data_IF_595199113755
#
_entry.id   IF_595199113755
#
_cell.length_a   1.000
_cell.length_b   1.000
_cell.length_c   1.000
_cell.angle_alpha   90.00
_cell.angle_beta   90.00
_cell.angle_gamma   90.00
#
_symmetry.space_group_name_H-M   'P 1'
#
loop_
_entity.id
_entity.type
_entity.pdbx_description
1 polymer ?
#
# COMPACT_ATOMS: atom_id res chain seq x y z
N UNK A 1 -24.31 12.15 12.98
CA UNK A 1 -25.61 13.45 12.61
C UNK A 1 -24.23 13.62 11.67
N UNK A 2 -22.80 13.97 11.19
CA UNK A 2 -22.01 14.53 10.13
C UNK A 2 -22.27 13.91 8.91
N UNK A 3 -22.97 12.19 8.67
CA UNK A 3 -23.75 11.74 7.46
C UNK A 3 -25.07 12.84 6.72
N UNK A 4 -25.23 13.46 7.81
CA UNK A 4 -26.60 13.96 7.47
C UNK A 4 -26.74 15.55 7.14
N UNK A 5 -24.95 16.03 7.30
CA UNK A 5 -24.88 17.26 6.80
C UNK A 5 -24.32 17.46 5.66
N UNK A 6 -24.54 19.23 5.09
CA UNK A 6 -24.55 18.88 3.50
C UNK A 6 -22.97 18.70 3.29
N UNK A 7 -22.85 17.79 2.53
CA UNK A 7 -21.45 17.24 1.61
C UNK A 7 -20.33 18.79 1.43
N UNK A 8 -20.86 19.76 0.83
CA UNK A 8 -20.30 20.61 0.12
C UNK A 8 -21.13 21.39 -0.56
N UNK A 9 -20.93 22.90 -0.24
CA UNK A 9 -21.46 24.14 -0.62
C UNK A 9 -20.55 24.83 -1.36
N UNK A 10 -21.35 24.92 -2.79
CA UNK A 10 -20.54 25.80 -3.76
C UNK A 10 -21.91 26.57 -4.19
N UNK A 11 -21.24 27.45 -4.69
CA UNK A 11 -21.94 28.90 -4.53
C UNK A 11 -23.96 29.09 -4.65
N UNK A 12 -24.37 28.44 -4.88
CA UNK A 12 -25.68 27.88 -4.75
C UNK A 12 -26.27 26.83 -5.18
N UNK A 13 -25.83 25.67 -4.99
CA UNK A 13 -26.06 24.29 -4.82
C UNK A 13 -25.96 23.57 -3.43
N UNK A 14 -26.45 23.18 -2.42
CA UNK A 14 -26.47 22.47 -1.69
C UNK A 14 -26.22 20.97 -1.96
N UNK A 15 -25.11 19.94 -1.24
CA UNK A 15 -25.19 18.78 -2.05
C UNK A 15 -25.46 17.88 -0.47
N UNK A 16 -26.90 17.53 -0.40
CA UNK A 16 -27.30 16.79 0.53
C UNK A 16 -27.00 14.94 0.35
N UNK A 17 -26.96 14.33 1.86
CA UNK A 17 -26.84 12.98 1.63
C UNK A 17 -28.21 12.86 0.88
N UNK A 18 -27.95 11.36 0.48
CA UNK A 18 -29.72 10.50 -0.16
C UNK A 18 -30.26 10.63 0.54
N UNK A 19 -30.08 10.43 2.02
CA UNK A 19 -30.96 10.02 2.94
C UNK A 19 -31.87 11.83 3.82
N UNK A 20 -31.12 12.62 3.33
CA UNK A 20 -32.18 13.63 3.74
C UNK A 20 -33.44 14.10 2.75
N UNK A 21 -33.11 13.39 1.94
CA UNK A 21 -34.53 13.42 0.84
C UNK A 21 -35.62 12.76 1.62
N UNK A 22 -35.41 11.56 1.95
CA UNK A 22 -36.00 10.30 2.70
C UNK A 22 -36.64 10.76 4.21
N UNK A 23 -36.01 11.42 4.66
CA UNK A 23 -35.76 11.94 5.68
C UNK A 23 -37.23 13.03 6.06
N UNK A 24 -36.65 13.98 5.00
CA UNK A 24 -38.23 15.17 4.89
C UNK A 24 -39.07 14.69 4.16
N UNK A 25 -39.11 13.66 3.33
CA UNK A 25 -40.23 13.19 3.15
C UNK A 25 -41.24 12.30 4.34
N UNK A 26 -40.62 11.53 5.03
CA UNK A 26 -41.07 11.45 6.41
C UNK A 26 -41.38 12.60 7.28
N UNK A 27 -40.62 13.26 7.33
CA UNK A 27 -41.79 14.65 7.60
C UNK A 27 -42.69 14.89 7.57
N UNK A 28 -43.13 15.37 6.69
CA UNK A 28 -44.22 15.43 5.76
C UNK A 28 -45.07 15.09 5.88
N UNK A 29 -45.05 13.40 5.38
CA UNK A 29 -45.32 12.31 5.82
C UNK A 29 -46.41 12.58 7.35
N UNK A 30 -45.67 12.43 8.12
CA UNK A 30 -46.38 12.65 9.37
C UNK A 30 -46.63 13.72 9.86
N UNK A 31 -46.36 14.64 9.68
CA UNK A 31 -47.01 15.94 9.58
C UNK A 31 -48.13 15.48 9.17
N UNK A 32 -48.74 15.35 7.93
CA UNK A 32 -50.03 15.42 7.34
C UNK A 32 -50.74 14.02 8.31
N UNK A 33 -50.91 13.67 8.84
CA UNK A 33 -51.20 12.23 9.50
C UNK A 33 -51.28 13.09 10.66
N UNK A 34 -50.83 13.62 11.62
CA UNK A 34 -50.53 14.30 12.66
C UNK A 34 -51.56 15.50 12.81
N UNK A 35 -51.99 16.30 11.38
CA UNK A 35 -52.34 17.56 11.52
C UNK A 35 -54.11 16.98 11.32
N UNK A 36 -54.51 15.70 11.04
CA UNK A 36 -55.42 15.38 10.62
C UNK A 36 -55.93 15.67 9.02
N UNK A 37 -55.36 15.79 8.07
CA UNK A 37 -55.19 16.34 6.58
C UNK A 37 -55.51 15.68 5.76
N UNK A 38 -55.38 13.65 6.20
CA UNK A 38 -55.87 12.91 5.79
C UNK A 38 -57.17 12.24 6.30
N UNK A 39 -57.87 11.80 5.31
CA UNK A 39 -59.48 11.41 5.68
C UNK A 39 -59.01 9.97 6.05
N UNK A 40 -60.11 9.30 7.02
CA UNK A 40 -59.88 8.09 7.89
C UNK A 40 -59.49 7.45 7.27
N UNK A 41 -59.87 6.68 5.78
CA UNK A 41 -59.70 6.16 4.54
C UNK A 41 -58.39 6.48 4.20
N UNK A 42 -58.22 7.33 4.16
CA UNK A 42 -56.38 7.54 3.86
C UNK A 42 -55.32 7.42 4.51
N UNK A 43 -55.68 7.34 5.98
CA UNK A 43 -54.47 6.90 6.61
C UNK A 43 -53.67 6.17 6.61
N UNK A 44 -54.31 4.98 6.46
CA UNK A 44 -53.31 3.46 6.07
C UNK A 44 -52.68 4.15 4.88
N UNK A 45 -53.01 4.40 3.90
CA UNK A 45 -52.28 4.36 3.05
C UNK A 45 -51.16 5.81 3.15
N UNK A 46 -51.14 6.59 3.67
CA UNK A 46 -49.91 7.39 4.69
C UNK A 46 -49.27 6.47 5.25
N UNK A 47 -49.75 5.79 6.46
CA UNK A 47 -48.78 4.74 7.39
C UNK A 47 -47.76 3.87 6.33
N UNK A 48 -48.74 3.15 5.30
CA UNK A 48 -47.99 2.47 4.56
C UNK A 48 -46.90 3.31 3.65
N UNK A 49 -46.89 4.65 3.02
CA UNK A 49 -46.30 5.16 2.91
C UNK A 49 -44.95 5.33 3.82
N UNK A 50 -45.07 5.80 4.70
CA UNK A 50 -44.55 6.00 5.80
C UNK A 50 -43.25 4.83 6.04
N UNK A 51 -43.93 3.60 6.26
CA UNK A 51 -43.84 2.59 6.29
C UNK A 51 -42.38 2.23 5.36
N UNK A 52 -42.58 2.36 4.44
CA UNK A 52 -42.41 2.39 2.87
C UNK A 52 -40.66 3.38 2.68
N UNK A 53 -41.16 4.36 3.39
CA UNK A 53 -39.90 5.78 3.38
C UNK A 53 -38.92 5.00 4.49
N UNK A 54 -39.35 4.49 5.72
CA UNK A 54 -38.30 3.67 6.82
C UNK A 54 -38.06 2.65 6.16
N UNK A 55 -38.37 1.90 5.60
CA UNK A 55 -37.13 0.70 4.73
C UNK A 55 -36.40 1.49 4.05
N UNK A 56 -37.23 2.29 2.99
CA UNK A 56 -35.86 2.99 2.36
C UNK A 56 -35.01 3.70 2.80
N UNK A 57 -34.79 4.12 4.23
CA UNK A 57 -33.91 4.97 4.87
C UNK A 57 -33.15 4.12 5.49
N UNK A 58 -33.65 2.82 5.91
CA UNK A 58 -32.61 1.74 6.52
C UNK A 58 -32.00 1.33 5.18
N UNK A 59 -32.49 0.86 4.01
CA UNK A 59 -31.24 0.63 2.76
C UNK A 59 -30.71 0.78 2.58
N UNK A 60 -30.90 2.56 2.35
CA UNK A 60 -29.48 3.33 2.04
C UNK A 60 -28.75 3.43 3.46
N UNK A 61 -29.08 3.80 4.75
CA UNK A 61 -27.86 3.55 5.67
C UNK A 61 -27.11 2.00 5.41
N UNK A 62 -27.60 1.18 5.10
CA UNK A 62 -27.39 -0.19 4.76
C UNK A 62 -25.89 -0.03 3.88
N UNK A 63 -26.56 0.84 2.84
CA UNK A 63 -25.62 0.82 1.13
C UNK A 63 -24.45 1.84 1.98
N UNK A 64 -24.58 2.72 2.46
CA UNK A 64 -23.31 3.51 3.23
C UNK A 64 -22.86 3.06 3.94
N UNK A 65 -23.25 2.18 4.79
CA UNK A 65 -22.25 0.94 5.54
C UNK A 65 -21.48 0.40 5.09
N UNK A 66 -22.03 -0.58 4.16
CA UNK A 66 -21.85 -1.69 3.45
C UNK A 66 -20.97 -1.98 2.43
N UNK A 67 -20.30 -2.99 2.14
CA UNK A 67 -19.03 -3.00 1.05
C UNK A 67 -18.09 -2.24 0.93
N UNK A 68 -16.87 -2.31 0.27
CA UNK A 68 -15.90 -2.10 -0.20
C UNK A 68 -15.78 -0.38 0.60
N UNK A 69 -16.84 0.19 -0.37
CA UNK A 69 -16.77 1.72 -0.40
C UNK A 69 -17.29 1.97 0.95
N UNK A 70 -17.93 0.90 1.97
CA UNK A 70 -18.67 1.37 2.53
C UNK A 70 -18.02 1.90 4.21
N UNK A 71 -19.17 2.76 4.97
CA UNK A 71 -18.05 3.89 5.65
C UNK A 71 -17.29 2.90 7.01
N UNK A 72 -18.00 1.60 7.17
CA UNK A 72 -17.25 0.73 8.23
C UNK A 72 -16.36 0.36 7.67
N UNK A 73 -15.74 -0.04 6.57
CA UNK A 73 -14.66 -0.89 5.68
C UNK A 73 -13.61 0.35 5.76
N UNK A 74 -13.92 1.63 5.00
CA UNK A 74 -13.21 2.40 4.26
C UNK A 74 -12.89 3.59 5.46
N UNK A 75 -13.27 3.68 6.65
CA UNK A 75 -13.53 4.81 7.52
C UNK A 75 -12.87 4.54 8.63
N UNK A 76 -13.53 2.77 9.11
CA UNK A 76 -13.28 2.30 10.34
C UNK A 76 -12.19 1.32 10.42
N UNK A 77 -12.18 0.16 9.42
CA UNK A 77 -11.25 -0.43 9.54
C UNK A 77 -10.01 -0.46 8.64
N UNK A 78 -10.25 0.43 7.63
CA UNK A 78 -9.54 1.15 6.77
C UNK A 78 -8.34 1.91 7.58
N UNK A 79 -7.57 1.68 7.63
CA UNK A 79 -6.16 3.26 8.43
C UNK A 79 -4.83 2.53 7.99
N UNK A 80 -4.12 3.51 7.91
CA UNK A 80 -2.44 3.38 8.17
C UNK A 80 -2.31 2.84 8.96
N UNK A 81 -1.09 1.63 8.79
CA UNK A 81 -0.61 0.79 9.79
C UNK A 81 0.66 1.44 9.97
N UNK A 82 1.49 1.98 11.46
CA UNK A 82 2.98 2.30 11.28
C UNK A 82 3.88 1.25 10.39
N UNK A 83 4.80 1.86 10.13
CA UNK A 83 6.29 0.68 9.40
C UNK A 83 5.19 0.07 8.17
N UNK A 84 4.52 0.81 7.85
CA UNK A 84 4.03 0.41 6.24
C UNK A 84 3.89 1.37 5.09
N UNK A 85 4.19 0.78 3.76
CA UNK A 85 3.83 1.42 2.97
C UNK A 85 3.19 0.40 1.63
N UNK A 86 2.61 0.86 0.69
CA UNK A 86 2.64 0.78 -1.01
C UNK A 86 3.14 1.46 -1.49
N UNK A 87 3.91 0.70 -2.85
CA UNK A 87 4.89 1.59 -3.94
C UNK A 87 4.44 0.63 -4.81
N UNK A 88 3.92 1.35 -6.13
CA UNK A 88 4.24 1.15 -7.81
C UNK A 88 5.91 0.02 -7.80
N UNK A 89 6.18 -1.00 -8.41
CA UNK A 89 7.54 -1.61 -8.14
C UNK A 89 8.24 -0.84 -10.15
N UNK A 90 9.44 -1.06 -10.12
CA UNK A 90 10.22 -0.75 -11.19
C UNK A 90 11.20 -1.64 -11.64
N UNK A 91 11.75 -1.80 -12.38
CA UNK A 91 12.91 -3.26 -12.87
C UNK A 91 13.94 -2.53 -12.39
N UNK A 92 14.99 -2.50 -11.62
CA UNK A 92 16.27 -2.55 -11.78
C UNK A 92 17.41 -3.72 -11.85
N UNK A 93 17.93 -3.78 -13.07
CA UNK A 93 18.84 -5.41 -13.33
C UNK A 93 20.18 -5.37 -12.05
N UNK A 94 20.43 -4.15 -12.13
CA UNK A 94 21.66 -3.80 -10.81
C UNK A 94 21.39 -4.30 -9.66
N UNK A 95 20.31 -4.73 -9.11
CA UNK A 95 20.28 -4.84 -7.96
C UNK A 95 20.08 -6.32 -8.09
N UNK A 96 20.31 -7.27 -6.67
CA UNK A 96 21.09 -8.54 -6.19
C UNK A 96 19.55 -9.23 -5.81
N UNK A 97 19.26 -10.48 -5.86
CA UNK A 97 17.89 -11.19 -5.47
C UNK A 97 17.38 -10.54 -3.97
N UNK A 98 18.27 -10.26 -3.44
CA UNK A 98 17.41 -9.77 -1.91
C UNK A 98 17.31 -8.50 -1.53
N UNK A 99 17.93 -7.40 -2.86
CA UNK A 99 18.37 -6.06 -2.55
C UNK A 99 16.83 -5.65 -3.27
N UNK A 100 16.71 -3.82 -2.54
CA UNK A 100 15.64 -3.25 -3.26
C UNK A 100 16.60 -1.72 -2.88
N UNK A 101 15.63 -0.63 -3.78
CA UNK A 101 15.93 0.94 -3.64
C UNK A 101 15.21 1.19 -3.48
N UNK A 102 14.74 1.78 -1.92
CA UNK A 102 13.14 2.80 -1.17
C UNK A 102 12.79 3.90 -1.83
N UNK A 103 11.70 4.45 -2.38
CA UNK A 103 11.76 6.05 -2.51
C UNK A 103 12.13 6.97 -0.89
N UNK A 104 12.83 8.24 -1.28
CA UNK A 104 12.99 8.91 -0.15
C UNK A 104 11.92 8.83 0.54
N UNK A 105 10.24 9.23 0.39
CA UNK A 105 9.17 9.35 1.12
C UNK A 105 8.97 8.19 1.65
N UNK A 106 9.01 7.25 1.20
CA UNK A 106 8.67 5.73 1.81
C UNK A 106 9.89 5.60 2.83
N UNK A 107 11.02 5.77 2.94
CA UNK A 107 11.71 5.44 4.03
C UNK A 107 11.64 6.81 4.92
N UNK A 108 11.08 7.72 4.75
CA UNK A 108 10.74 8.75 5.64
C UNK A 108 9.93 8.01 6.49
N UNK A 109 8.46 7.48 5.59
CA UNK A 109 7.19 7.31 6.78
C UNK A 109 7.78 6.23 7.89
N UNK A 110 8.29 4.68 6.80
CA UNK A 110 8.89 3.73 7.17
C UNK A 110 9.60 3.43 8.89
N UNK A 111 10.65 4.53 8.45
CA UNK A 111 11.42 4.47 9.45
C UNK A 111 11.81 6.13 10.55
N UNK A 112 9.96 6.56 10.58
CA UNK A 112 10.27 7.46 11.23
C UNK A 112 10.91 7.99 12.67
N UNK A 113 10.31 6.82 13.18
CA UNK A 113 11.52 6.65 14.34
C UNK A 113 12.38 6.50 15.19
N UNK A 114 13.28 5.74 13.82
CA UNK A 114 14.82 5.50 13.59
C UNK A 114 15.14 6.85 13.43
N UNK A 115 14.44 7.87 12.71
CA UNK A 115 15.34 8.60 11.49
C UNK A 115 15.10 9.98 13.16
N UNK A 116 14.11 9.91 13.91
CA UNK A 116 14.01 11.05 15.31
C UNK A 116 14.84 10.20 16.41
N UNK A 117 15.24 9.15 16.35
CA UNK A 117 16.06 8.68 17.54
C UNK A 117 17.64 9.12 16.55
N UNK A 118 17.99 9.07 15.74
CA UNK A 118 19.33 8.99 15.32
C UNK A 118 19.50 10.55 14.95
N UNK A 119 18.44 11.22 14.75
CA UNK A 119 19.07 12.55 15.40
C UNK A 119 19.30 13.25 16.52
N UNK A 120 18.29 12.68 17.54
CA UNK A 120 18.36 12.74 19.07
C UNK A 120 19.87 12.69 19.16
N UNK A 121 20.37 11.56 18.87
CA UNK A 121 21.82 10.67 19.39
C UNK A 121 22.64 11.55 19.11
N UNK A 122 22.66 11.99 17.60
CA UNK A 122 23.49 12.27 17.07
C UNK A 122 24.14 13.78 17.00
N UNK A 123 22.84 14.48 17.11
CA UNK A 123 22.69 16.12 17.00
C UNK A 123 23.00 16.56 18.31
N UNK A 124 22.19 15.53 19.62
CA UNK A 124 22.13 16.37 20.94
C UNK A 124 20.91 17.03 20.97
N UNK A 125 19.79 16.77 20.17
CA UNK A 125 18.73 17.46 19.91
C UNK A 125 17.39 16.70 20.84
N UNK A 126 16.64 17.89 21.06
CA UNK A 126 14.94 17.66 21.52
C UNK A 126 14.51 17.04 20.56
N UNK A 127 13.34 15.40 21.21
CA UNK A 127 12.73 14.70 20.09
C UNK A 127 11.41 16.27 19.74
N UNK A 128 11.11 16.91 19.94
CA UNK A 128 10.19 17.87 19.39
C UNK A 128 10.92 18.34 18.53
N UNK A 129 12.44 18.83 18.69
CA UNK A 129 13.04 19.36 17.32
C UNK A 129 13.39 18.49 16.39
N UNK A 130 13.79 17.26 16.67
CA UNK A 130 13.88 15.99 15.57
C UNK A 130 12.56 15.66 15.07
N UNK A 131 11.62 16.20 15.38
CA UNK A 131 9.94 16.01 14.36
C UNK A 131 9.90 17.34 13.75
N UNK A 132 9.90 18.35 14.34
CA UNK A 132 10.11 19.13 13.64
C UNK A 132 10.90 19.31 12.21
N UNK A 133 12.12 18.67 12.47
CA UNK A 133 13.10 18.38 11.27
C UNK A 133 12.15 17.26 10.37
N UNK A 134 11.80 16.20 11.07
CA UNK A 134 11.32 15.25 10.31
C UNK A 134 9.89 15.68 9.90
N UNK A 135 9.38 16.49 10.07
CA UNK A 135 7.95 16.85 9.25
C UNK A 135 8.44 17.79 8.33
N UNK A 136 9.45 18.69 8.33
CA UNK A 136 10.12 19.77 7.38
C UNK A 136 10.94 18.67 6.20
N UNK A 137 11.64 17.58 6.54
CA UNK A 137 11.43 16.65 5.33
C UNK A 137 11.07 16.10 4.21
N UNK A 138 9.35 16.19 4.40
CA UNK A 138 8.77 15.93 3.26
C UNK A 138 8.83 17.01 2.40
N UNK A 139 9.46 18.23 2.29
CA UNK A 139 10.02 18.96 1.17
C UNK A 139 11.95 18.66 0.59
N UNK A 140 11.81 17.36 1.02
CA UNK A 140 13.25 16.92 0.68
C UNK A 140 14.16 17.67 1.27
N UNK A 141 14.76 17.27 1.99
CA UNK A 141 16.23 17.41 2.93
C UNK A 141 17.45 16.57 3.04
N UNK A 142 18.46 17.55 2.22
CA UNK A 142 19.70 16.78 2.34
C UNK A 142 20.20 16.12 3.58
N UNK A 143 20.25 16.73 4.74
CA UNK A 143 20.94 16.27 6.23
C UNK A 143 20.11 15.04 6.22
N UNK A 144 18.98 14.87 6.14
CA UNK A 144 18.09 13.73 6.73
C UNK A 144 18.05 12.51 5.52
N UNK A 145 18.40 12.90 4.19
CA UNK A 145 18.95 12.15 3.34
C UNK A 145 19.93 11.23 3.73
N UNK A 146 20.99 12.35 4.27
CA UNK A 146 22.34 11.37 4.72
C UNK A 146 21.94 10.80 5.96
N UNK A 147 21.41 11.07 7.18
CA UNK A 147 20.70 10.54 8.15
C UNK A 147 20.22 9.16 7.46
N UNK A 148 19.49 9.16 6.68
CA UNK A 148 18.76 7.79 6.02
C UNK A 148 19.39 6.75 5.58
N UNK A 149 20.70 7.70 4.63
CA UNK A 149 22.22 6.43 4.29
C UNK A 149 22.54 6.01 5.46
N UNK A 150 22.94 6.87 6.29
CA UNK A 150 23.53 6.12 7.58
C UNK A 150 22.97 4.95 7.97
N UNK A 151 21.43 5.21 8.06
CA UNK A 151 20.69 4.18 8.56
C UNK A 151 20.85 3.01 8.19
N UNK A 152 20.85 2.92 6.54
CA UNK A 152 20.91 1.38 6.16
C UNK A 152 22.10 1.02 6.22
N UNK A 153 23.38 1.85 6.33
CA UNK A 153 24.62 1.26 5.91
C UNK A 153 24.78 0.54 7.09
N UNK A 154 24.47 1.13 8.73
CA UNK A 154 25.44 0.97 10.01
C UNK A 154 23.53 0.17 10.64
N UNK A 155 22.34 0.54 10.42
CA UNK A 155 21.18 0.33 10.96
C UNK A 155 21.06 -1.09 10.47
N UNK A 156 20.71 -2.29 11.33
CA UNK A 156 20.32 -3.51 11.34
C UNK A 156 18.25 -3.46 11.03
N UNK A 157 18.09 -3.06 10.06
CA UNK A 157 17.21 -2.62 9.20
C UNK A 157 16.70 -3.78 8.00
N UNK A 158 15.46 -3.90 7.82
CA UNK A 158 15.38 -4.67 6.78
C UNK A 158 13.51 -3.99 6.38
N UNK A 159 13.04 -4.66 4.60
CA UNK A 159 11.70 -4.85 4.63
C UNK A 159 11.28 -6.08 4.51
N UNK A 160 10.03 -6.22 5.16
CA UNK A 160 9.39 -7.28 4.05
C UNK A 160 8.84 -7.14 3.14
N UNK A 161 8.38 -7.78 2.10
CA UNK A 161 7.50 -7.38 1.03
C UNK A 161 6.27 -8.53 0.16
N UNK A 162 5.02 -8.28 0.37
CA UNK A 162 4.38 -8.91 0.31
C UNK A 162 3.12 -8.30 -1.22
N UNK A 163 3.02 -8.79 -2.46
CA UNK A 163 1.69 -8.92 -3.40
C UNK A 163 0.55 -9.21 -3.17
N UNK A 164 -0.78 -8.75 -3.02
CA UNK A 164 -2.13 -9.25 -3.18
C UNK A 164 -2.48 -9.46 -4.26
N UNK A 165 -3.15 -10.63 -4.54
CA UNK A 165 -3.39 -11.47 -3.58
C UNK A 165 -2.36 -12.70 -3.07
N UNK A 166 -2.20 -12.84 -1.80
CA UNK A 166 -0.66 -14.08 -1.97
C UNK A 166 -1.12 -15.08 -1.89
N UNK A 167 -0.86 -15.51 -3.32
CA UNK A 167 -0.94 -16.67 -4.05
C UNK A 167 -0.20 -18.01 -3.28
N UNK A 168 1.06 -18.07 -2.80
CA UNK A 168 1.82 -18.81 -2.20
C UNK A 168 3.11 -18.14 -1.65
N UNK A 169 3.92 -19.41 -0.88
CA UNK A 169 4.77 -18.53 0.26
C UNK A 169 5.89 -17.45 -0.47
N UNK A 170 6.44 -17.89 -1.69
CA UNK A 170 7.19 -16.91 -2.46
C UNK A 170 6.03 -15.40 -2.75
N UNK A 171 5.21 -15.04 -2.64
CA UNK A 171 5.25 -13.99 -2.54
C UNK A 171 4.89 -13.40 -1.23
N UNK A 172 5.98 -13.73 -0.08
CA UNK A 172 6.32 -13.03 0.90
C UNK A 172 7.93 -13.20 0.82
N UNK A 173 8.50 -11.70 1.08
CA UNK A 173 9.96 -11.50 0.90
C UNK A 173 10.73 -11.14 1.95
N UNK A 174 11.55 -11.34 2.44
CA UNK A 174 12.42 -10.76 2.93
C UNK A 174 13.50 -9.84 2.24
N UNK A 175 13.71 -8.45 2.26
CA UNK A 175 14.40 -7.62 1.23
C UNK A 175 15.14 -6.78 1.97
N UNK A 176 16.77 -6.42 1.86
CA UNK A 176 17.69 -6.05 2.22
C UNK A 176 17.23 -4.18 1.29
N UNK A 177 17.65 -3.47 2.10
CA UNK A 177 17.71 -2.29 1.56
C UNK A 177 19.01 -1.68 1.27
N UNK A 178 19.32 -1.46 -0.13
CA UNK A 178 20.50 -1.20 -0.47
C UNK A 178 20.85 0.41 -0.67
N UNK A 179 19.73 0.91 -1.37
CA UNK A 179 19.60 2.27 -0.77
C UNK A 179 18.63 2.96 -0.68
N UNK A 180 18.40 3.88 -0.06
CA UNK A 180 17.46 5.46 -0.42
C UNK A 180 17.66 5.99 -1.67
N UNK A 181 16.64 6.23 -2.51
CA UNK A 181 16.69 6.98 -3.85
C UNK A 181 16.87 8.66 -4.07
N UNK A 182 17.57 8.84 -3.81
CA UNK A 182 17.43 10.57 -4.33
C UNK A 182 16.68 11.51 -4.45
N UNK A 183 15.98 10.89 -5.51
CA UNK A 183 15.15 12.10 -6.05
C UNK A 183 13.79 11.66 -5.57
N UNK A 184 13.48 12.88 -4.62
CA UNK A 184 12.31 12.64 -3.91
C UNK A 184 10.68 12.76 -5.03
N UNK A 185 10.76 13.09 -6.15
CA UNK A 185 9.44 12.49 -6.88
C UNK A 185 9.89 11.41 -7.33
N UNK A 186 10.32 10.74 -7.22
CA UNK A 186 10.41 8.85 -7.47
C UNK A 186 9.67 8.38 -6.57
N UNK A 187 8.70 7.61 -6.35
CA UNK A 187 7.75 6.85 -5.02
C UNK A 187 7.61 5.80 -5.58
N UNK A 188 8.55 5.22 -6.72
CA UNK A 188 8.30 3.87 -7.05
C UNK A 188 9.52 2.79 -5.95
N UNK A 189 9.58 1.78 -5.41
CA UNK A 189 10.48 0.82 -5.59
C UNK A 189 11.18 0.28 -6.20
N UNK A 190 12.17 0.03 -6.21
CA UNK A 190 13.21 -0.63 -7.23
C UNK A 190 13.37 -2.36 -6.73
N UNK A 191 12.71 -2.92 -7.58
CA UNK A 191 13.33 -4.44 -7.29
C UNK A 191 14.16 -5.35 -8.63
N UNK A 192 14.45 -6.30 -8.07
CA UNK A 192 15.43 -7.32 -9.38
C UNK A 192 14.02 -8.09 -9.87
N UNK A 193 14.51 -8.21 -11.12
CA UNK A 193 13.73 -8.96 -11.80
C UNK A 193 13.53 -10.66 -11.53
N UNK A 194 14.50 -11.12 -10.65
CA UNK A 194 14.57 -12.27 -10.77
C UNK A 194 13.45 -13.05 -9.69
N UNK A 195 12.99 -11.92 -8.70
CA UNK A 195 11.47 -11.84 -7.86
C UNK A 195 10.15 -11.85 -8.12
N UNK A 196 10.23 -11.81 -9.40
CA UNK A 196 8.63 -11.47 -9.65
C UNK A 196 8.16 -12.50 -10.18
N UNK A 197 8.67 -13.71 -10.69
CA UNK A 197 7.49 -15.01 -10.67
C UNK A 197 7.58 -15.48 -9.38
N UNK A 198 7.99 -15.08 -8.23
CA UNK A 198 7.56 -15.45 -7.17
C UNK A 198 6.48 -14.77 -6.90
N UNK A 199 6.20 -13.30 -6.67
CA UNK A 199 5.44 -12.40 -6.33
C UNK A 199 4.24 -12.57 -7.79
N UNK A 200 4.12 -13.23 -8.39
CA UNK A 200 3.69 -13.30 -9.67
C UNK A 200 2.93 -11.77 -9.83
N UNK A 201 4.55 -10.97 -10.33
CA UNK A 201 4.00 -9.63 -10.28
C UNK A 201 4.62 -9.05 -11.84
N UNK A 202 4.48 -8.00 -12.43
CA UNK A 202 4.71 -7.48 -13.81
C UNK A 202 4.93 -6.10 -13.36
N UNK A 203 5.61 -5.47 -14.84
CA UNK A 203 6.03 -3.47 -14.58
C UNK A 203 4.64 -3.29 -15.06
N UNK A 204 3.46 -3.34 -15.28
CA UNK A 204 2.34 -2.93 -15.62
C UNK A 204 1.40 -2.15 -14.57
N UNK A 205 2.15 -1.59 -13.68
CA UNK A 205 1.48 -0.88 -12.07
C UNK A 205 1.18 -1.32 -11.52
N UNK A 206 2.19 -2.72 -11.37
CA UNK A 206 1.63 -3.62 -9.90
C UNK A 206 2.51 -3.19 -8.68
N UNK A 207 2.08 -2.85 -7.71
CA UNK A 207 2.37 -2.42 -6.37
C UNK A 207 2.61 -3.38 -5.32
N UNK A 208 3.25 -3.05 -4.59
CA UNK A 208 3.88 -4.18 -3.08
C UNK A 208 3.18 -3.68 -2.20
N UNK A 209 3.15 -4.44 -1.36
CA UNK A 209 2.99 -3.68 0.35
C UNK A 209 4.38 -4.27 0.48
N UNK A 210 4.74 -3.36 1.72
CA UNK A 210 5.88 -3.03 2.25
C UNK A 210 5.79 -2.93 3.68
N UNK A 211 6.74 -4.04 4.38
CA UNK A 211 6.44 -3.78 6.00
C UNK A 211 8.04 -3.48 6.93
N UNK A 212 8.14 -2.37 6.89
CA UNK A 212 9.53 -2.30 7.93
C UNK A 212 9.70 -3.25 9.10
N UNK A 213 11.17 -3.69 8.99
CA UNK A 213 11.41 -4.32 10.09
C UNK A 213 12.97 -4.03 10.40
N UNK A 214 12.23 -3.24 12.14
CA UNK A 214 12.71 -1.88 12.29
C UNK A 214 13.79 -3.52 14.16
N UNK A 215 13.92 -4.48 13.90
CA UNK A 215 15.00 -4.85 15.32
C UNK A 215 15.43 -6.02 14.58
N UNK A 216 16.39 -6.32 15.02
CA UNK A 216 17.63 -7.49 14.68
C UNK A 216 16.78 -8.76 15.14
N UNK A 217 16.65 -9.27 15.86
CA UNK A 217 15.52 -9.99 16.48
C UNK A 217 14.39 -10.70 15.11
N UNK A 218 13.43 -9.23 14.96
CA UNK A 218 12.65 -9.78 14.26
C UNK A 218 12.96 -9.83 12.33
N UNK A 219 14.45 -9.55 12.27
CA UNK A 219 14.80 -9.71 11.11
C UNK A 219 15.05 -11.41 11.25
N UNK A 220 16.11 -11.76 12.11
CA UNK A 220 16.48 -12.84 12.27
C UNK A 220 14.84 -14.28 12.43
N UNK A 221 13.89 -13.86 12.92
CA UNK A 221 12.75 -14.53 12.29
C UNK A 221 12.32 -14.42 10.85
N UNK A 222 12.42 -13.07 10.25
CA UNK A 222 12.17 -13.47 9.07
C UNK A 222 13.05 -13.35 8.15
N UNK A 223 14.32 -14.24 8.12
CA UNK A 223 15.28 -14.84 7.64
C UNK A 223 14.60 -16.04 6.96
N UNK A 224 13.91 -17.06 6.95
CA UNK A 224 13.55 -17.75 6.23
C UNK A 224 12.57 -17.07 5.09
N UNK A 225 12.36 -15.97 5.10
CA UNK A 225 12.10 -15.40 3.41
C UNK A 225 12.67 -14.76 2.46
N UNK A 226 13.96 -15.10 2.92
CA UNK A 226 14.90 -14.21 2.19
C UNK A 226 14.75 -15.07 0.59
N UNK A 227 14.72 -14.38 -0.36
CA UNK A 227 14.99 -15.31 -1.71
C UNK A 227 15.88 -16.28 -2.04
N UNK A 228 16.86 -16.17 -1.52
CA UNK A 228 17.95 -17.00 -1.68
C UNK A 228 17.81 -19.03 -1.03
N UNK A 229 16.84 -18.50 0.10
CA UNK A 229 16.65 -19.81 0.99
C UNK A 229 15.61 -20.61 0.02
N UNK A 230 15.03 -19.38 -0.76
CA UNK A 230 13.66 -20.44 -1.87
C UNK A 230 14.74 -21.27 -3.06
N UNK A 231 15.61 -20.66 -3.35
CA UNK A 231 16.49 -21.51 -4.11
C UNK A 231 17.21 -22.52 -3.30
N UNK A 232 17.57 -22.61 -2.50
CA UNK A 232 18.63 -23.93 -1.54
C UNK A 232 17.35 -24.95 -1.82
N UNK A 233 15.93 -25.18 -1.94
CA UNK A 233 15.70 -26.64 -1.77
C UNK A 233 15.78 -27.64 -2.95
N UNK A 234 16.91 -27.56 -3.28
CA UNK A 234 17.47 -28.73 -4.25
C UNK A 234 16.32 -29.16 -5.49
N UNK A 235 15.18 -28.51 -5.35
CA UNK A 235 14.19 -28.76 -6.65
C UNK A 235 14.29 -27.62 -7.01
N UNK A 236 14.66 -27.72 -8.67
CA UNK A 236 14.03 -26.57 -9.74
C UNK A 236 12.53 -25.93 -9.38
N UNK A 237 12.68 -24.70 -8.72
CA UNK A 237 11.40 -24.80 -8.90
C UNK A 237 10.76 -23.52 -10.00
N UNK A 238 9.79 -24.11 -10.66
CA UNK A 238 9.30 -23.28 -11.88
C UNK A 238 9.06 -22.30 -11.30
N UNK A 239 8.99 -21.16 -10.27
CA UNK A 239 9.27 -19.45 -10.20
C UNK A 239 10.34 -19.21 -10.17
N UNK A 240 11.48 -19.71 -10.03
CA UNK A 240 12.59 -19.31 -10.46
C UNK A 240 13.43 -19.94 -11.90
N UNK A 241 12.55 -20.76 -12.56
CA UNK A 241 12.80 -21.06 -14.17
C UNK A 241 12.97 -19.74 -14.99
N UNK A 242 14.56 -20.31 -15.83
CA UNK A 242 14.89 -19.44 -16.50
C UNK A 242 13.78 -19.57 -18.02
N UNK A 243 13.11 -17.85 -18.21
CA UNK A 243 12.43 -18.60 -19.32
C UNK A 243 12.74 -18.76 -20.88
N UNK A 244 12.20 -19.01 -21.97
CA UNK A 244 13.01 -19.15 -22.92
C UNK A 244 13.59 -18.38 -23.64
N UNK A 245 13.43 -17.30 -23.51
CA UNK A 245 14.05 -15.68 -24.32
C UNK A 245 15.32 -15.37 -22.82
N UNK A 246 14.95 -15.45 -21.75
CA UNK A 246 16.73 -15.51 -20.76
C UNK A 246 17.61 -16.29 -21.30
N UNK A 247 17.43 -17.59 -21.34
CA UNK A 247 17.66 -18.49 -22.45
C UNK A 247 18.44 -18.01 -23.65
N UNK A 248 18.13 -17.65 -24.28
CA UNK A 248 18.29 -17.32 -25.38
C UNK A 248 19.55 -16.36 -25.42
N UNK A 249 19.15 -15.66 -24.71
CA UNK A 249 20.22 -14.50 -24.10
C UNK A 249 21.20 -14.45 -23.23
N UNK A 250 21.12 -15.85 -22.87
CA UNK A 250 22.26 -16.29 -21.99
C UNK A 250 23.26 -17.01 -23.20
N UNK A 251 23.18 -17.92 -23.77
CA UNK A 251 23.21 -18.79 -24.81
C UNK A 251 23.90 -17.67 -25.79
N UNK A 252 23.50 -16.69 -25.84
CA UNK A 252 23.97 -15.52 -26.56
C UNK A 252 25.49 -14.54 -26.38
N UNK A 253 25.05 -14.18 -24.35
CA UNK A 253 25.97 -14.28 -23.79
C UNK A 253 27.38 -14.72 -23.40
N UNK A 254 26.87 -16.05 -23.78
CA UNK A 254 28.11 -16.97 -23.56
C UNK A 254 28.97 -17.37 -24.83
N UNK A 255 28.29 -16.87 -25.96
CA UNK A 255 28.71 -17.36 -27.08
C UNK A 255 29.81 -16.34 -27.58
N UNK A 256 29.13 -14.80 -27.04
CA UNK A 256 29.75 -13.42 -27.17
C UNK A 256 31.33 -13.44 -27.29
N UNK A 257 32.46 -13.36 -28.05
CA UNK A 257 33.65 -13.00 -28.05
C UNK A 257 34.57 -14.54 -28.00
N UNK A 258 33.62 -16.10 -28.02
CA UNK A 258 34.41 -17.02 -28.71
C UNK A 258 34.44 -17.04 -30.39
N UNK A 259 35.82 -17.34 -30.56
CA UNK A 259 35.87 -17.44 -32.27
C UNK A 259 35.27 -19.18 -32.90
N UNK A 260 35.12 -18.83 -34.14
CA UNK A 260 34.95 -20.18 -34.82
C UNK A 260 35.50 -21.72 -33.95
N UNK A 261 36.38 -21.78 -33.82
CA UNK A 261 37.19 -22.65 -32.93
C UNK A 261 36.63 -23.31 -31.87
N UNK A 262 35.91 -22.26 -30.81
CA UNK A 262 35.34 -22.77 -29.99
C UNK A 262 33.73 -23.32 -29.26
N UNK A 263 33.15 -23.16 -30.47
CA UNK A 263 32.16 -23.76 -30.67
C UNK A 263 32.00 -25.58 -30.55
N UNK A 264 30.98 -25.60 -29.02
CA UNK A 264 30.82 -26.94 -28.19
C UNK A 264 30.15 -27.77 -29.66
N UNK A 265 30.46 -28.77 -29.81
CA UNK A 265 30.04 -29.99 -30.77
C UNK A 265 28.34 -30.65 -30.59
N UNK A 266 27.31 -30.14 -30.24
CA UNK A 266 26.04 -30.19 -30.11
C UNK A 266 25.44 -31.83 -30.86
N UNK A 267 25.87 -32.42 -30.19
CA UNK A 267 25.07 -33.90 -29.88
C UNK A 267 23.65 -34.06 -29.43
#
# INVERSE_FOLDING_TARGET
TTMLRPQSVTSDTFYYCSIDKTINTLFRLAEAVKNGVAAEIERDNYLSRIQDKINAMWNSIFELLNGKEGFIRDKILGGSLNFTSRNVIIPDPTLKDNEVDLSYHTFLEIFKFHIIKYLECLEGISESKAEDIWESAHQFDEKVYDVMMDIVEHGEIGIFINRNPTLNYYSMLLMKIRKVKHDANDYCLSVPLSILPGLNADFDGDILNIIGLVNKDILKMFKKFEPIRHRDTGKLNSLFSINKGQLIDLYYFATIGKTENDQPEIE
#
